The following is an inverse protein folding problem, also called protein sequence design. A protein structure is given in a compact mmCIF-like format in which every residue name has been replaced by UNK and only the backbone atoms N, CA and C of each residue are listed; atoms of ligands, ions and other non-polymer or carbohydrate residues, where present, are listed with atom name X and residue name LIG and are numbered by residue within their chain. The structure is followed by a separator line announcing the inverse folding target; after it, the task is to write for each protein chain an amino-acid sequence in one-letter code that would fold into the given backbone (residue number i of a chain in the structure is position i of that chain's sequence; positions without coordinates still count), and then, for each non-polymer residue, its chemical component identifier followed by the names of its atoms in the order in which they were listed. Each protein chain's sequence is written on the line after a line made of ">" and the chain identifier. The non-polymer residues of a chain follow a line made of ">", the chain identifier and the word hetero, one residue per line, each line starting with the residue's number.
data_IF_831536370665
#
_entry.id   IF_831536370665
#
_cell.length_a   1.000
_cell.length_b   1.000
_cell.length_c   1.000
_cell.angle_alpha   90.00
_cell.angle_beta   90.00
_cell.angle_gamma   90.00
#
_symmetry.space_group_name_H-M   'P 1'
#
loop_
_entity.id
_entity.type
_entity.pdbx_description
1 polymer ?
#
# COMPACT_ATOMS: atom_id res chain seq x y z
N UNK A 1 -6.40 42.68 -14.46
CA UNK A 1 -6.11 42.71 -12.86
C UNK A 1 -6.68 41.50 -12.26
N UNK A 2 -6.88 41.19 -11.12
CA UNK A 2 -7.50 39.68 -10.74
C UNK A 2 -9.23 39.81 -10.35
N UNK A 3 -9.87 38.88 -10.31
CA UNK A 3 -10.97 38.59 -9.81
C UNK A 3 -11.30 37.39 -10.14
N UNK A 4 -11.35 36.55 -9.15
CA UNK A 4 -11.95 35.62 -7.61
C UNK A 4 -13.35 35.55 -8.22
N UNK A 5 -13.59 33.93 -8.62
CA UNK A 5 -14.67 33.47 -8.94
C UNK A 5 -15.13 32.84 -7.76
N UNK A 6 -15.78 33.00 -6.59
CA UNK A 6 -16.00 32.11 -5.35
C UNK A 6 -17.67 31.83 -5.54
N UNK A 7 -17.75 30.64 -5.67
CA UNK A 7 -18.97 29.74 -5.69
C UNK A 7 -18.58 28.67 -4.56
N UNK A 8 -17.88 28.39 -4.16
CA UNK A 8 -18.28 26.92 -2.64
C UNK A 8 -19.02 27.17 -1.76
N UNK A 9 -20.04 27.18 -2.47
CA UNK A 9 -21.37 26.19 -1.12
C UNK A 9 -21.34 25.49 -0.76
N UNK A 10 -20.11 25.12 0.11
CA UNK A 10 -20.18 23.75 0.63
C UNK A 10 -21.49 23.02 1.83
N UNK A 11 -22.07 22.43 1.91
CA UNK A 11 -22.41 21.72 2.73
C UNK A 11 -21.48 21.36 4.05
N UNK A 12 -22.05 20.56 5.46
CA UNK A 12 -21.47 19.77 6.31
C UNK A 12 -21.08 18.26 5.69
N UNK A 13 -19.96 17.93 5.92
CA UNK A 13 -19.67 16.52 5.53
C UNK A 13 -21.34 15.49 6.07
N UNK A 14 -22.17 15.28 5.51
CA UNK A 14 -23.04 14.27 6.00
C UNK A 14 -22.61 12.91 5.20
N UNK A 15 -21.92 12.38 5.86
CA UNK A 15 -21.63 10.93 5.38
C UNK A 15 -19.73 10.41 5.60
N UNK A 16 -19.24 9.02 5.45
CA UNK A 16 -17.70 8.89 4.40
C UNK A 16 -17.85 9.59 3.39
N UNK A 17 -17.70 10.70 2.51
CA UNK A 17 -17.63 10.62 0.87
C UNK A 17 -17.00 9.89 0.48
N UNK A 18 -17.39 8.93 -0.66
CA UNK A 18 -16.25 8.31 -1.36
C UNK A 18 -15.97 8.45 -3.22
N UNK A 19 -15.60 8.32 -3.59
CA UNK A 19 -15.09 8.34 -4.90
C UNK A 19 -16.25 8.27 -6.04
N UNK A 20 -16.79 9.09 -6.68
CA UNK A 20 -17.69 8.50 -8.19
C UNK A 20 -16.47 9.17 -9.22
N UNK A 21 -15.78 9.44 -9.56
CA UNK A 21 -14.38 10.18 -10.47
C UNK A 21 -13.24 10.12 -9.92
N UNK A 22 -12.03 9.86 -10.83
CA UNK A 22 -10.59 9.86 -11.09
C UNK A 22 -10.30 11.22 -10.39
N UNK A 23 -9.39 11.02 -8.82
CA UNK A 23 -8.86 12.18 -8.83
C UNK A 23 -7.52 12.44 -9.41
N UNK A 24 -6.86 13.62 -8.97
CA UNK A 24 -5.54 13.73 -9.18
C UNK A 24 -5.23 14.95 -8.42
N UNK A 25 -4.83 14.64 -7.19
CA UNK A 25 -4.24 15.42 -6.21
C UNK A 25 -3.50 14.82 -5.13
N UNK A 26 -2.37 16.15 -4.65
CA UNK A 26 -1.46 15.98 -3.63
C UNK A 26 -0.54 14.97 -4.10
N UNK A 27 -0.35 14.77 -5.37
CA UNK A 27 0.72 13.15 -6.16
C UNK A 27 2.04 12.99 -5.52
N UNK A 28 2.65 14.31 -4.83
CA UNK A 28 3.90 14.14 -4.94
C UNK A 28 4.13 14.08 -3.11
N UNK A 29 2.48 13.80 -2.24
CA UNK A 29 2.52 13.95 -0.99
C UNK A 29 2.01 12.34 -0.66
N UNK A 30 2.24 11.91 0.64
CA UNK A 30 1.72 10.94 1.80
C UNK A 30 0.52 10.86 1.71
N UNK A 31 -0.53 12.22 1.32
CA UNK A 31 -2.03 12.47 1.93
C UNK A 31 -2.59 12.43 0.14
N UNK A 32 -1.77 12.01 -0.86
CA UNK A 32 -2.45 11.51 -2.47
C UNK A 32 -3.80 11.19 -2.50
N UNK A 33 -4.09 12.04 -3.21
CA UNK A 33 -5.48 10.85 -3.65
C UNK A 33 -5.85 10.45 -5.60
N UNK A 34 -5.38 9.47 -5.77
CA UNK A 34 -5.42 9.25 -7.26
C UNK A 34 -6.58 8.46 -7.43
N UNK A 35 -7.05 8.79 -8.72
CA UNK A 35 -7.95 7.88 -9.28
C UNK A 35 -9.31 7.23 -7.68
N UNK A 36 -10.04 6.56 -7.54
CA UNK A 36 -10.64 6.41 -6.48
C UNK A 36 -10.36 5.75 -5.46
N UNK A 37 -9.66 5.43 -5.38
CA UNK A 37 -8.82 4.37 -4.46
C UNK A 37 -7.50 4.19 -3.39
N UNK A 38 -7.02 5.01 -4.53
CA UNK A 38 -5.47 5.53 -4.10
C UNK A 38 -5.82 6.54 -3.14
N UNK A 39 -5.31 6.36 -1.53
CA UNK A 39 -5.13 7.64 -1.25
C UNK A 39 -5.91 7.05 0.98
N UNK A 40 -4.91 7.42 1.82
CA UNK A 40 -5.47 7.01 3.16
C UNK A 40 -6.64 7.84 3.36
N UNK A 41 -7.50 6.91 3.33
CA UNK A 41 -9.18 7.36 3.95
C UNK A 41 -9.70 8.09 2.91
N UNK A 42 -9.14 7.52 1.77
CA UNK A 42 -9.60 8.17 0.20
C UNK A 42 -10.13 6.13 -0.30
N UNK A 43 -11.10 6.74 -0.95
CA UNK A 43 -12.01 4.94 -1.52
C UNK A 43 -13.07 5.89 -2.28
N UNK A 44 -13.43 4.53 -3.40
CA UNK A 44 -14.44 4.29 -4.30
C UNK A 44 -15.93 4.19 -3.45
N UNK A 45 -16.84 4.68 -4.51
CA UNK A 45 -18.35 4.39 -4.17
C UNK A 45 -18.78 2.87 -4.23
N UNK A 46 -19.29 2.16 -3.74
CA UNK A 46 -20.54 0.93 -4.02
C UNK A 46 -20.33 0.62 -5.84
N UNK A 47 -19.65 -0.34 -5.95
CA UNK A 47 -20.10 -0.62 -7.49
C UNK A 47 -19.07 0.14 -8.49
N UNK A 48 -18.15 0.88 -7.81
CA UNK A 48 -17.31 2.12 -9.14
C UNK A 48 -16.10 1.12 -9.45
N UNK A 49 -16.05 1.68 -10.47
CA UNK A 49 -14.41 1.05 -10.83
C UNK A 49 -13.59 1.40 -10.82
N UNK A 50 -12.04 0.91 -10.60
CA UNK A 50 -10.70 1.51 -10.54
C UNK A 50 -10.04 2.50 -12.20
N UNK A 51 -9.96 3.40 -11.69
CA UNK A 51 -9.82 4.66 -12.98
C UNK A 51 -8.43 4.14 -14.26
N UNK A 52 -7.37 3.15 -13.35
CA UNK A 52 -6.66 2.47 -14.54
C UNK A 52 -5.84 1.30 -13.38
N UNK A 53 -4.75 0.67 -13.96
CA UNK A 53 -4.03 -0.26 -13.03
C UNK A 53 -3.47 0.08 -11.84
N UNK A 54 -2.77 0.64 -11.68
CA UNK A 54 -2.48 1.73 -10.17
C UNK A 54 -3.25 1.63 -8.77
N UNK A 55 -4.74 2.58 -10.08
CA UNK A 55 -5.81 2.66 -8.80
C UNK A 55 -6.73 1.26 -8.06
N UNK A 56 -6.43 0.16 -9.59
CA UNK A 56 -6.64 -1.13 -9.17
C UNK A 56 -5.67 -1.92 -8.73
N UNK A 57 -4.58 -1.63 -8.02
CA UNK A 57 -3.87 -2.38 -6.97
C UNK A 57 -4.53 -1.48 -5.48
N UNK A 58 -5.14 -0.35 -5.49
CA UNK A 58 -5.40 0.31 -4.14
C UNK A 58 -7.04 -0.07 -3.73
N UNK A 59 -7.22 -0.63 -4.89
CA UNK A 59 -8.89 -1.53 -4.67
C UNK A 59 -8.63 -2.57 -3.72
N UNK A 60 -7.43 -3.01 -4.21
CA UNK A 60 -7.40 -4.52 -3.63
C UNK A 60 -6.86 -4.52 -2.62
N UNK A 61 -6.12 -3.39 -2.46
CA UNK A 61 -5.45 -3.60 -1.06
C UNK A 61 -6.49 -2.70 0.01
N UNK A 62 -7.03 -2.11 -0.19
CA UNK A 62 -8.28 -1.45 0.75
C UNK A 62 -8.85 -2.70 1.54
N UNK A 63 -9.45 -3.47 0.55
CA UNK A 63 -10.46 -4.27 0.76
C UNK A 63 -9.51 -5.78 1.47
N UNK A 64 -8.35 -6.13 0.76
CA UNK A 64 -7.36 -6.70 1.82
C UNK A 64 -7.17 -6.40 3.28
N UNK A 65 -7.25 -4.93 3.15
CA UNK A 65 -6.84 -4.13 4.65
C UNK A 65 -7.93 -4.64 5.29
N UNK A 66 -9.27 -4.13 4.96
CA UNK A 66 -10.43 -4.15 5.61
C UNK A 66 -10.75 -5.16 6.15
N UNK A 67 -10.21 -6.53 5.31
CA UNK A 67 -10.90 -7.85 5.78
C UNK A 67 -10.20 -8.40 6.96
N UNK A 68 -8.79 -7.28 7.29
CA UNK A 68 -7.91 -8.19 8.20
C UNK A 68 -7.42 -7.54 9.54
N UNK A 69 -8.00 -6.47 9.34
CA UNK A 69 -7.59 -4.99 10.26
C UNK A 69 -6.07 -4.60 10.04
N UNK A 70 -6.12 -3.26 10.34
CA UNK A 70 -4.37 -2.51 10.15
C UNK A 70 -3.23 -3.43 10.49
N UNK A 71 -3.11 -3.74 11.61
CA UNK A 71 -2.00 -4.28 12.25
C UNK A 71 -2.01 -5.93 12.12
N UNK A 72 -2.83 -6.76 11.10
CA UNK A 72 -2.54 -7.75 10.41
C UNK A 72 -2.17 -7.58 8.87
N UNK A 73 -2.13 -6.68 8.46
CA UNK A 73 -2.36 -5.73 6.88
C UNK A 73 -0.83 -5.63 6.36
N UNK A 74 0.22 -6.44 7.00
CA UNK A 74 1.56 -6.34 6.14
C UNK A 74 1.33 -7.44 5.28
N UNK A 75 0.95 -8.82 4.71
CA UNK A 75 0.57 -9.31 3.93
C UNK A 75 0.07 -8.34 2.60
N UNK A 76 -1.39 -7.37 3.14
CA UNK A 76 -1.26 -6.65 1.76
C UNK A 76 -0.28 -5.57 1.27
N UNK A 77 -0.05 -4.94 1.86
CA UNK A 77 1.13 -4.09 2.08
C UNK A 77 2.17 -4.43 0.77
N UNK A 78 2.58 -5.82 1.57
CA UNK A 78 3.80 -6.53 0.56
C UNK A 78 3.17 -6.79 -0.89
N UNK A 79 1.72 -7.47 -1.03
CA UNK A 79 0.89 -7.49 -2.15
C UNK A 79 0.79 -6.10 -2.72
N UNK A 80 0.64 -5.24 -2.15
CA UNK A 80 0.39 -3.96 -2.73
C UNK A 80 1.66 -3.42 -3.43
N UNK A 81 2.83 -3.74 -3.03
CA UNK A 81 3.96 -2.59 -3.34
C UNK A 81 4.19 -4.00 -4.91
N UNK A 82 4.07 -5.51 -4.63
CA UNK A 82 4.11 -6.11 -5.76
C UNK A 82 3.26 -5.92 -7.12
N UNK A 83 2.19 -5.55 -6.68
CA UNK A 83 1.03 -4.63 -7.43
C UNK A 83 1.63 -3.44 -8.25
N UNK A 84 1.84 -2.89 -7.55
CA UNK A 84 2.13 -1.63 -8.07
C UNK A 84 3.41 -1.51 -9.08
N UNK A 85 4.66 -2.46 -9.06
CA UNK A 85 5.67 -3.09 -9.54
C UNK A 85 5.46 -3.31 -10.92
N UNK A 86 4.30 -3.89 -10.82
CA UNK A 86 3.93 -4.75 -12.16
C UNK A 86 2.53 -3.52 -13.37
N UNK A 87 1.79 -3.08 -12.45
CA UNK A 87 1.46 -1.49 -13.30
C UNK A 87 1.99 -0.51 -13.73
N UNK A 88 3.10 -0.24 -13.37
CA UNK A 88 4.11 0.13 -13.59
C UNK A 88 5.03 0.04 -14.81
N UNK A 89 4.38 -1.17 -15.43
CA UNK A 89 4.87 -1.84 -16.70
C UNK A 89 4.01 -1.79 -17.77
N UNK A 90 2.81 -1.10 -17.52
CA UNK A 90 1.79 -0.92 -18.26
C UNK A 90 1.91 0.77 -18.99
N UNK A 91 1.35 1.20 -19.82
CA UNK A 91 1.17 2.66 -20.61
C UNK A 91 0.64 3.39 -19.40
N UNK A 92 0.88 4.18 -19.44
CA UNK A 92 0.31 5.73 -19.00
C UNK A 92 -1.02 5.45 -18.50
N UNK A 93 -0.94 5.82 -17.08
CA UNK A 93 -2.35 5.79 -16.15
C UNK A 93 -3.66 6.79 -17.13
N UNK A 94 -4.32 7.16 -16.06
CA UNK A 94 -5.40 8.01 -16.76
C UNK A 94 -5.09 9.10 -16.85
N UNK A 95 -4.20 9.33 -16.00
CA UNK A 95 -3.99 10.70 -15.27
C UNK A 95 -2.69 11.47 -16.12
N UNK A 96 -2.29 12.57 -16.45
CA UNK A 96 -1.12 13.51 -16.80
C UNK A 96 -0.75 14.54 -16.40
N UNK A 97 -1.58 15.17 -15.48
CA UNK A 97 -0.75 15.65 -13.78
C UNK A 97 -0.39 14.52 -12.90
N UNK A 98 -0.65 13.84 -12.61
CA UNK A 98 0.46 12.64 -11.84
C UNK A 98 0.37 11.55 -12.77
N UNK A 99 1.78 11.53 -13.27
CA UNK A 99 2.31 10.43 -13.91
C UNK A 99 2.57 9.39 -12.43
N UNK A 100 2.90 7.97 -13.52
CA UNK A 100 3.03 6.56 -12.50
C UNK A 100 4.56 7.02 -12.02
N UNK A 101 5.40 7.85 -12.37
CA UNK A 101 7.01 7.97 -12.02
C UNK A 101 6.69 8.80 -10.41
N UNK A 102 5.81 9.34 -10.52
CA UNK A 102 5.46 10.33 -9.26
C UNK A 102 5.39 9.58 -8.56
N UNK A 103 3.55 8.87 -8.65
CA UNK A 103 2.95 8.31 -7.69
C UNK A 103 3.04 6.85 -7.53
N UNK A 104 3.97 6.13 -8.07
CA UNK A 104 3.97 4.55 -7.92
C UNK A 104 5.04 4.67 -6.57
N UNK A 105 5.80 5.80 -6.51
CA UNK A 105 7.62 5.76 -5.13
C UNK A 105 6.39 6.24 -4.15
N UNK A 106 5.64 7.19 -4.49
CA UNK A 106 4.62 7.80 -3.27
C UNK A 106 4.27 6.86 -2.56
N UNK A 107 3.25 6.03 -3.24
CA UNK A 107 2.68 4.86 -2.38
C UNK A 107 3.53 3.61 -2.18
N UNK A 108 4.61 3.30 -2.65
CA UNK A 108 5.57 2.73 -1.88
C UNK A 108 6.22 3.09 -0.87
N UNK A 109 6.63 4.57 -1.00
CA UNK A 109 7.08 4.92 0.31
C UNK A 109 5.71 4.89 1.47
N UNK A 110 5.00 5.86 1.33
CA UNK A 110 3.87 5.44 2.43
C UNK A 110 3.53 3.94 3.26
N UNK A 111 3.42 2.93 2.40
CA UNK A 111 3.17 1.42 2.92
C UNK A 111 4.15 0.87 3.45
N UNK A 112 5.32 1.57 3.39
CA UNK A 112 6.48 1.06 3.77
C UNK A 112 6.85 1.61 4.68
N UNK A 113 6.20 3.45 5.40
CA UNK A 113 6.55 3.38 6.52
C UNK A 113 4.98 2.22 7.44
N UNK A 114 4.07 2.33 6.99
CA UNK A 114 3.25 1.34 7.38
C UNK A 114 3.26 0.18 8.22
N UNK A 115 4.25 -0.23 7.39
CA UNK A 115 5.13 -1.84 7.70
C UNK A 115 5.47 -1.44 8.73
N UNK A 116 6.28 -0.42 8.88
CA UNK A 116 8.01 -0.43 9.84
C UNK A 116 7.04 0.07 11.31
N UNK A 117 6.23 1.12 10.81
CA UNK A 117 4.96 1.41 12.11
C UNK A 117 4.35 0.23 12.78
N UNK A 118 3.71 -0.68 11.74
CA UNK A 118 2.90 -2.17 12.33
C UNK A 118 4.32 -2.90 13.04
N UNK A 119 5.59 -2.85 12.48
CA UNK A 119 6.62 -3.85 12.94
C UNK A 119 7.04 -3.56 14.48
N UNK A 120 7.12 -2.18 14.75
CA UNK A 120 7.23 -1.27 15.98
C UNK A 120 6.80 -1.67 17.27
N UNK A 121 4.51 -0.89 17.21
CA UNK A 121 3.95 -1.03 17.36
C UNK A 121 3.15 -2.52 18.00
N UNK A 122 3.27 -3.07 16.66
CA UNK A 122 2.76 -4.90 16.53
C UNK A 122 3.07 -5.53 17.78
N UNK A 123 4.42 -5.37 18.88
CA UNK A 123 5.24 -5.93 19.40
C UNK A 123 4.31 -6.56 20.51
N UNK A 124 3.87 -7.63 20.71
CA UNK A 124 3.72 -8.40 21.97
C UNK A 124 2.95 -9.76 20.90
N UNK A 125 3.27 -10.34 19.92
CA UNK A 125 2.75 -12.00 19.61
C UNK A 125 4.11 -12.57 20.04
N UNK A 126 3.61 -14.06 20.89
CA UNK A 126 4.56 -15.13 21.47
C UNK A 126 5.19 -15.50 20.61
N UNK A 127 6.72 -15.51 19.88
CA UNK A 127 7.29 -16.54 18.99
C UNK A 127 7.05 -18.06 20.05
N UNK A 128 7.07 -18.82 19.68
CA UNK A 128 6.97 -19.81 20.32
C UNK A 128 8.49 -20.45 20.44
N UNK A 129 9.94 -20.25 20.81
CA UNK A 129 11.07 -21.10 20.43
C UNK A 129 10.93 -22.68 20.58
N UNK A 130 10.40 -23.24 19.39
CA UNK A 130 11.45 -24.53 19.05
C UNK A 130 12.73 -24.29 18.77
N UNK A 131 13.36 -24.00 19.36
CA UNK A 131 14.85 -24.04 19.48
C UNK A 131 14.78 -25.89 19.42
N UNK A 132 15.36 -26.72 18.50
CA UNK A 132 16.13 -27.87 18.52
C UNK A 132 17.48 -27.79 18.10
N UNK A 133 18.28 -28.25 19.32
CA UNK A 133 20.04 -28.28 19.49
C UNK A 133 20.80 -28.32 18.54
N UNK A 134 22.03 -27.44 18.20
CA UNK A 134 22.49 -27.91 17.48
C UNK A 134 23.81 -29.39 17.82
N UNK A 135 23.70 -30.44 17.16
CA UNK A 135 24.78 -31.67 17.66
C UNK A 135 25.84 -31.45 16.80
N UNK A 136 27.10 -30.84 17.24
CA UNK A 136 28.00 -31.25 16.90
C UNK A 136 28.93 -32.22 17.77
N UNK A 137 29.49 -33.00 16.68
CA UNK A 137 30.68 -33.83 17.57
C UNK A 137 31.80 -33.84 16.43
N UNK A 138 33.06 -33.91 16.79
CA UNK A 138 34.28 -33.45 15.76
C UNK A 138 34.65 -34.54 15.79
N UNK A 139 35.94 -34.92 15.15
CA UNK A 139 37.41 -36.01 15.03
C UNK A 139 37.51 -36.75 14.27
N UNK A 140 38.66 -36.82 13.19
CA UNK A 140 39.29 -37.64 12.77
C UNK A 140 40.63 -38.01 13.83
N UNK A 141 41.53 -39.03 13.43
CA UNK A 141 41.98 -39.48 11.63
C UNK A 141 42.33 -41.27 11.82
N UNK A 142 42.34 -41.52 10.35
CA UNK A 142 43.41 -42.67 10.13
C UNK A 142 43.55 -43.70 10.39
N UNK A 143 43.65 -44.74 8.92
CA UNK A 143 44.46 -46.48 8.86
C UNK A 143 43.58 -47.58 9.45
N UNK A 144 43.70 -48.57 8.73
CA UNK A 144 44.22 -49.65 7.88
C UNK A 144 43.94 -50.03 7.02
N UNK A 145 44.78 -50.51 5.94
CA UNK A 145 44.57 -51.63 4.59
C UNK A 145 43.83 -53.07 5.54
N UNK A 146 42.86 -53.60 5.12
CA UNK A 146 43.49 -55.35 4.31
C UNK A 146 42.57 -55.41 3.24
#
# INVERSE_FOLDING_TARGET
>A
AKGHGNAQSTPAPTGLECADTCHEVDCEQVGIRYGKFCGVGHGGCYGEKPCDSVDGCCEKHDICVEQKGLLAANKCHEAFINCLDKAALQKDGFSKVCPYETVVPVMKQGIQAAMMLTSMFGGKSTQNKKVKAKARKSSKPSKTEL
#
